data_IF_666397784811
#
_entry.id   IF_666397784811
#
_cell.length_a   1.000
_cell.length_b   1.000
_cell.length_c   1.000
_cell.angle_alpha   90.00
_cell.angle_beta   90.00
_cell.angle_gamma   90.00
#
_symmetry.space_group_name_H-M   'P 1'
#
loop_
_entity.id
_entity.type
_entity.pdbx_description
1 polymer ?
#
# COMPACT_ATOMS: atom_id res chain seq x y z
N UNK A 1 -0.97 -10.29 -9.99
CA UNK A 1 -1.35 -9.01 -9.67
C UNK A 1 -2.22 -9.24 -8.18
N UNK A 2 -1.50 -8.94 -7.03
CA UNK A 2 -2.24 -8.50 -5.83
C UNK A 2 -2.90 -7.36 -5.32
N UNK A 3 -3.74 -6.68 -4.56
CA UNK A 3 -4.00 -5.53 -4.14
C UNK A 3 -4.13 -5.57 -2.87
N UNK A 4 -3.07 -4.77 -2.66
CA UNK A 4 -2.95 -4.29 -0.64
C UNK A 4 -3.58 -3.55 -0.02
N UNK A 5 -4.38 -3.82 1.05
CA UNK A 5 -4.91 -2.75 2.18
C UNK A 5 -3.73 -1.77 2.90
N UNK A 6 -4.30 -0.56 3.11
CA UNK A 6 -3.61 0.71 3.72
C UNK A 6 -2.52 0.06 4.27
N UNK A 7 -3.54 -0.81 5.75
CA UNK A 7 -2.35 -1.28 6.74
C UNK A 7 -1.47 -2.02 6.36
N UNK A 8 -1.84 -2.68 5.60
CA UNK A 8 -0.81 -4.23 5.22
C UNK A 8 0.29 -3.02 4.07
N UNK A 9 0.09 -2.38 3.47
CA UNK A 9 0.95 -1.39 2.59
C UNK A 9 2.07 -0.45 4.11
N UNK A 10 1.32 -0.13 4.68
CA UNK A 10 2.20 1.23 5.81
C UNK A 10 3.42 0.11 6.56
N UNK A 11 2.84 -1.21 7.36
CA UNK A 11 3.27 -2.22 7.83
C UNK A 11 4.48 -2.62 7.05
N UNK A 12 4.17 -3.29 5.65
CA UNK A 12 5.17 -3.46 4.78
C UNK A 12 6.47 -2.70 4.50
N UNK A 13 6.08 -1.46 3.86
CA UNK A 13 6.37 -0.02 3.74
C UNK A 13 7.96 0.14 5.00
N UNK A 14 7.53 0.11 6.16
CA UNK A 14 7.64 0.27 7.44
C UNK A 14 8.76 -0.93 7.86
N UNK A 15 8.41 -1.96 7.90
CA UNK A 15 9.31 -3.60 8.47
C UNK A 15 8.48 -3.68 9.63
N UNK A 16 7.42 -3.39 9.81
CA UNK A 16 6.42 -3.33 11.04
C UNK A 16 6.38 -5.12 11.57
N UNK A 17 6.42 -5.16 12.84
CA UNK A 17 6.49 -6.41 13.31
C UNK A 17 5.02 -6.85 13.61
N UNK A 18 4.11 -6.22 12.81
CA UNK A 18 2.93 -6.67 12.73
C UNK A 18 2.57 -7.06 11.69
N UNK A 19 3.17 -7.58 10.37
CA UNK A 19 3.00 -7.92 9.51
C UNK A 19 3.31 -9.38 9.49
N UNK A 20 2.51 -10.55 9.34
CA UNK A 20 3.18 -11.80 9.43
C UNK A 20 3.90 -12.08 8.57
N UNK A 21 4.49 -13.24 8.72
CA UNK A 21 5.76 -13.64 7.70
C UNK A 21 5.13 -14.38 6.24
N UNK A 22 3.59 -14.69 6.87
CA UNK A 22 3.19 -15.01 5.92
C UNK A 22 2.54 -14.01 4.66
N UNK A 23 2.02 -12.76 5.05
CA UNK A 23 1.71 -11.74 4.55
C UNK A 23 3.10 -11.73 3.83
N UNK A 24 4.75 -11.18 3.84
CA UNK A 24 5.37 -10.93 3.79
C UNK A 24 5.78 -11.67 2.75
N UNK A 25 5.58 -13.15 2.91
CA UNK A 25 6.07 -14.28 1.43
C UNK A 25 5.34 -13.91 0.21
N UNK A 26 3.80 -13.76 0.35
CA UNK A 26 2.62 -13.30 -0.35
C UNK A 26 3.04 -12.05 -1.27
N UNK A 27 3.34 -11.36 -0.73
CA UNK A 27 3.65 -9.67 -0.98
C UNK A 27 4.87 -10.01 -2.05
N UNK A 28 5.77 -11.01 -1.60
CA UNK A 28 7.48 -10.56 -2.05
C UNK A 28 6.76 -12.23 -3.46
N UNK A 29 6.33 -12.74 -3.14
CA UNK A 29 5.76 -13.71 -4.75
C UNK A 29 5.13 -13.41 -5.56
N UNK A 30 4.51 -11.86 -5.62
CA UNK A 30 3.70 -11.13 -6.37
C UNK A 30 4.70 -9.74 -6.64
N UNK A 31 5.48 -9.65 -6.11
CA UNK A 31 6.51 -8.69 -6.62
C UNK A 31 7.13 -8.80 -8.32
N UNK A 32 7.16 -10.01 -8.59
CA UNK A 32 6.91 -10.00 -10.08
C UNK A 32 5.91 -9.85 -10.91
N UNK A 33 4.61 -10.01 -10.12
CA UNK A 33 3.41 -10.21 -10.85
C UNK A 33 2.32 -8.58 -10.78
N UNK A 34 3.02 -7.73 -10.09
CA UNK A 34 3.03 -6.55 -9.79
C UNK A 34 1.77 -6.73 -8.74
N UNK A 35 2.64 -5.60 -7.84
CA UNK A 35 1.32 -4.96 -6.34
C UNK A 35 0.50 -3.91 -6.89
N UNK A 36 -0.73 -4.13 -6.72
CA UNK A 36 -1.78 -2.96 -6.74
C UNK A 36 -1.43 -2.19 -5.46
N UNK A 37 -2.11 -0.97 -4.94
CA UNK A 37 -2.20 0.20 -4.03
C UNK A 37 -3.11 1.29 -4.69
N UNK A 38 -4.41 1.13 -4.54
CA UNK A 38 -5.59 1.99 -4.30
C UNK A 38 -5.18 3.49 -4.30
N UNK A 39 -5.48 4.40 -5.15
CA UNK A 39 -5.36 6.08 -5.10
C UNK A 39 -6.37 6.32 -3.31
N UNK A 40 -7.41 5.41 -2.93
CA UNK A 40 -8.25 5.43 -2.12
C UNK A 40 -7.11 5.44 -1.02
N UNK A 41 -6.24 4.33 -0.71
CA UNK A 41 -5.40 4.31 0.35
C UNK A 41 -4.58 5.10 0.71
N UNK A 42 -4.32 6.21 -0.36
CA UNK A 42 -3.17 7.33 -0.68
C UNK A 42 -3.87 8.40 0.50
N UNK A 43 -5.04 8.54 -0.33
CA UNK A 43 -6.03 9.67 1.10
C UNK A 43 -6.39 9.31 2.09
N UNK A 44 -6.65 8.14 2.29
CA UNK A 44 -6.64 7.39 3.91
C UNK A 44 -5.53 7.52 4.80
N UNK A 45 -4.11 7.49 4.22
CA UNK A 45 -2.92 7.38 5.08
C UNK A 45 -2.97 8.76 5.17
N UNK A 46 -3.28 9.80 4.21
CA UNK A 46 -2.96 11.36 4.43
C UNK A 46 -4.58 12.11 5.21
N UNK A 47 -5.39 11.36 5.62
CA UNK A 47 -6.35 11.69 6.24
C UNK A 47 -6.03 10.90 7.37
N UNK A 48 -5.33 9.78 8.08
CA UNK A 48 -4.97 9.53 9.30
C UNK A 48 -3.82 10.46 9.60
N UNK A 49 -2.88 11.00 8.79
CA UNK A 49 -1.55 11.81 9.53
C UNK A 49 -2.36 12.94 9.26
N UNK A 50 -3.17 13.99 8.54
CA UNK A 50 -3.98 15.15 9.20
C UNK A 50 -4.73 14.60 10.71
N UNK A 51 -5.15 13.81 10.66
CA UNK A 51 -5.45 13.19 12.26
C UNK A 51 -4.94 13.25 13.61
N UNK A 52 -3.39 13.44 12.82
CA UNK A 52 -2.59 12.86 14.25
C UNK A 52 -2.58 11.61 14.76
N UNK A 53 -3.10 10.23 14.01
CA UNK A 53 -3.12 9.22 14.20
C UNK A 53 -2.03 8.28 13.65
N UNK A 54 -1.38 8.25 12.89
CA UNK A 54 -0.70 8.07 12.00
C UNK A 54 1.44 9.46 11.71
N UNK A 55 2.05 8.87 12.12
CA UNK A 55 2.95 9.99 12.22
C UNK A 55 4.38 8.98 11.37
N UNK A 56 4.48 10.20 10.35
CA UNK A 56 5.89 9.89 10.01
C UNK A 56 6.88 10.35 10.65
N UNK A 57 8.68 9.69 9.82
CA UNK A 57 9.63 10.35 10.84
C UNK A 57 9.45 11.62 8.94
N UNK A 58 9.26 11.22 8.23
CA UNK A 58 9.17 12.60 6.65
C UNK A 58 7.98 13.02 6.52
N UNK A 59 7.49 13.76 5.86
CA UNK A 59 6.75 14.61 5.38
C UNK A 59 5.54 12.83 4.30
N UNK A 60 3.94 13.23 4.80
CA UNK A 60 3.55 12.34 3.85
C UNK A 60 3.27 12.26 2.87
N UNK A 61 4.27 13.44 2.04
CA UNK A 61 4.26 13.20 0.22
C UNK A 61 5.79 12.41 0.09
N UNK A 62 7.01 12.90 1.00
CA UNK A 62 8.04 11.71 0.79
C UNK A 62 7.88 10.71 0.91
N UNK A 63 6.91 10.40 2.51
CA UNK A 63 6.78 8.74 2.44
C UNK A 63 5.71 8.14 1.42
N UNK A 64 4.70 8.96 1.09
CA UNK A 64 3.80 8.23 -0.12
C UNK A 64 5.07 7.82 -1.49
N UNK A 65 5.79 9.17 -1.96
CA UNK A 65 6.76 8.74 -3.20
C UNK A 65 7.70 7.80 -3.04
N UNK A 66 8.44 7.95 -1.76
CA UNK A 66 9.45 6.63 -1.10
C UNK A 66 8.54 4.75 -1.39
N UNK A 67 7.34 5.02 -0.64
CA UNK A 67 6.44 3.72 -0.38
C UNK A 67 5.77 3.82 -2.51
N UNK A 68 5.88 4.31 -3.10
CA UNK A 68 5.30 4.13 -4.26
C UNK A 68 6.50 3.95 -5.43
N UNK A 69 7.76 4.14 -5.27
CA UNK A 69 8.95 3.66 -5.66
C UNK A 69 9.38 2.19 -5.43
N UNK A 70 8.83 1.58 -4.31
CA UNK A 70 8.96 0.30 -4.47
C UNK A 70 8.53 -1.01 -5.56
N UNK A 71 9.91 -1.89 -5.65
CA UNK A 71 9.71 -2.55 -6.78
C UNK A 71 8.35 -3.40 -7.02
N UNK A 72 7.72 -3.07 -8.21
CA UNK A 72 6.40 -3.95 -8.31
C UNK A 72 4.96 -3.48 -8.39
N UNK A 73 4.98 -2.25 -7.50
CA UNK A 73 4.36 -1.33 -6.55
C UNK A 73 3.60 -0.37 -8.33
N UNK A 74 1.76 -0.48 -8.23
CA UNK A 74 1.39 -0.01 -9.38
C UNK A 74 0.07 0.41 -8.44
N UNK A 75 0.38 2.34 -8.67
CA UNK A 75 -1.01 2.71 -8.36
C UNK A 75 -2.08 2.89 -9.15
N UNK A 76 -3.13 2.09 -8.48
CA UNK A 76 -4.09 1.87 -9.39
C UNK A 76 -5.37 3.32 -9.13
N UNK A 77 -5.73 3.77 -10.51
CA UNK A 77 -6.71 5.40 -10.45
C UNK A 77 -8.20 4.12 -9.87
N UNK A 78 -8.86 5.82 -9.06
CA UNK A 78 -9.99 5.68 -8.87
C UNK A 78 -11.12 5.52 -10.19
N UNK A 79 -11.40 4.37 -11.31
CA UNK A 79 -11.95 4.58 -12.01
C UNK A 79 -13.37 4.09 -11.86
N UNK A 80 -14.82 4.52 -11.97
CA UNK A 80 -15.84 3.93 -11.67
C UNK A 80 -16.39 2.81 -12.46
N UNK A 81 -15.54 2.60 -13.51
CA UNK A 81 -15.90 1.58 -14.49
C UNK A 81 -15.32 0.15 -15.11
N UNK A 82 -13.83 0.32 -14.27
CA UNK A 82 -13.02 -0.05 -13.88
C UNK A 82 -13.31 -1.30 -13.27
N UNK A 83 -13.64 -2.11 -12.94
CA UNK A 83 -14.12 -3.35 -11.96
C UNK A 83 -12.46 -4.31 -12.23
N UNK A 84 -11.46 -3.92 -11.64
CA UNK A 84 -10.13 -4.44 -11.95
C UNK A 84 -9.91 -5.92 -10.90
N UNK A 85 -10.04 -6.58 -11.94
CA UNK A 85 -9.98 -8.36 -11.13
C UNK A 85 -8.86 -8.56 -10.49
N UNK A 86 -8.68 -7.89 -9.47
CA UNK A 86 -7.05 -8.00 -8.53
C UNK A 86 -8.18 -8.64 -7.46
N UNK A 87 -7.47 -9.49 -7.03
CA UNK A 87 -7.88 -10.52 -5.63
C UNK A 87 -7.20 -9.40 -4.30
N UNK A 88 -8.18 -8.73 -3.60
CA UNK A 88 -7.95 -8.00 -2.38
C UNK A 88 -7.26 -8.66 -1.18
N UNK A 89 -6.36 -8.37 -0.96
CA UNK A 89 -6.12 -9.09 0.50
C UNK A 89 -5.99 -8.31 1.40
N UNK A 90 -6.96 -8.48 2.71
CA UNK A 90 -6.91 -7.88 4.33
C UNK A 90 -6.07 -8.38 5.07
#
# INVERSE_FOLDING_TARGET
MIILDTHIWIWWVDDHPKLSPQNRDIIQAHQTSGIGISIISCWEIAKLVEKNRLTFESSIEEWLELALKYPGIQLLPLNPHSADRGQIFH
#
